data_IF_060280482602
#
_entry.id   IF_060280482602
#
_cell.length_a   1.000
_cell.length_b   1.000
_cell.length_c   1.000
_cell.angle_alpha   90.00
_cell.angle_beta   90.00
_cell.angle_gamma   90.00
#
_symmetry.space_group_name_H-M   'P 1'
#
loop_
_entity.id
_entity.type
_entity.pdbx_description
1 polymer ?
#
# COMPACT_ATOMS: atom_id res chain seq x y z
N UNK A 1 13.10 -10.67 -17.81
CA UNK A 1 12.33 -10.13 -16.00
C UNK A 1 11.92 -8.78 -16.98
N UNK A 2 10.19 -8.66 -16.34
CA UNK A 2 10.08 -7.15 -17.04
C UNK A 2 10.73 -6.31 -16.34
N UNK A 3 10.27 -4.77 -17.07
CA UNK A 3 10.78 -3.71 -16.79
C UNK A 3 10.76 -3.12 -15.86
N UNK A 4 9.61 -3.32 -15.41
CA UNK A 4 9.30 -2.76 -13.69
C UNK A 4 9.82 -3.36 -12.89
N UNK A 5 9.91 -4.90 -12.74
CA UNK A 5 11.01 -5.59 -11.62
C UNK A 5 12.05 -4.93 -11.80
N UNK A 6 12.63 -4.70 -13.17
CA UNK A 6 14.28 -4.48 -13.32
C UNK A 6 14.30 -2.85 -12.73
N UNK A 7 13.33 -2.43 -12.77
CA UNK A 7 13.06 -0.85 -12.11
C UNK A 7 12.89 -0.83 -10.87
N UNK A 8 12.10 -1.48 -9.92
CA UNK A 8 11.71 -1.62 -8.60
C UNK A 8 13.35 -2.33 -8.20
N UNK A 9 13.91 -3.17 -8.52
CA UNK A 9 15.30 -3.17 -7.75
C UNK A 9 15.69 -2.78 -7.97
N UNK A 10 16.60 -2.26 -8.96
CA UNK A 10 17.52 -0.58 -8.83
C UNK A 10 16.95 0.14 -7.70
N UNK A 11 16.19 0.67 -7.84
CA UNK A 11 15.54 1.65 -7.12
C UNK A 11 16.17 1.44 -5.77
N UNK A 12 15.51 0.07 -5.20
CA UNK A 12 15.92 -0.17 -3.66
C UNK A 12 16.96 -0.74 -3.50
N UNK A 13 17.64 -1.06 -4.85
CA UNK A 13 19.67 -1.34 -4.43
C UNK A 13 20.08 0.22 -4.58
N UNK A 14 19.54 1.24 -4.87
CA UNK A 14 20.31 2.16 -5.40
C UNK A 14 19.82 3.58 -4.10
N UNK A 15 18.94 3.38 -3.60
CA UNK A 15 17.90 4.18 -2.39
C UNK A 15 17.92 3.13 -1.02
N UNK A 16 18.91 2.24 -1.50
CA UNK A 16 18.85 1.57 0.17
C UNK A 16 18.54 1.97 1.39
N UNK A 17 19.11 3.32 2.22
CA UNK A 17 18.63 3.83 3.00
C UNK A 17 17.34 4.38 2.85
N UNK A 18 16.66 4.81 1.82
CA UNK A 18 15.51 5.32 1.74
C UNK A 18 14.19 3.85 2.20
N UNK A 19 15.03 2.79 2.00
CA UNK A 19 13.77 1.35 2.33
C UNK A 19 14.44 1.45 4.02
N UNK A 20 15.03 1.32 4.44
CA UNK A 20 15.45 1.09 5.85
C UNK A 20 14.75 2.25 6.69
N UNK A 21 14.73 3.52 6.48
CA UNK A 21 14.17 4.41 7.11
C UNK A 21 12.45 4.39 6.57
N UNK A 22 11.81 3.45 5.55
CA UNK A 22 11.05 3.05 5.17
C UNK A 22 10.39 2.17 6.37
N UNK A 23 11.31 0.88 6.67
CA UNK A 23 10.86 -0.31 7.32
C UNK A 23 10.84 0.72 8.73
N UNK A 24 11.95 1.41 9.36
CA UNK A 24 11.92 1.54 10.84
C UNK A 24 10.72 2.43 11.05
N UNK A 25 10.26 3.74 10.26
CA UNK A 25 8.73 4.30 10.33
C UNK A 25 7.42 3.35 10.10
N UNK A 26 7.71 2.38 9.52
CA UNK A 26 6.49 1.31 9.52
C UNK A 26 5.81 0.84 10.86
N UNK A 27 7.00 0.78 11.75
CA UNK A 27 6.63 0.17 13.11
C UNK A 27 6.38 1.62 13.51
N UNK A 28 6.64 2.52 13.86
CA UNK A 28 6.37 3.61 14.53
C UNK A 28 4.74 4.28 14.07
N UNK A 29 4.88 4.29 12.78
CA UNK A 29 3.39 4.32 12.48
C UNK A 29 2.30 3.34 12.03
N UNK A 30 2.70 2.07 12.92
CA UNK A 30 1.81 0.96 12.19
C UNK A 30 0.44 1.63 13.06
N UNK A 31 0.03 2.33 14.40
CA UNK A 31 -1.23 2.62 14.80
C UNK A 31 -2.19 3.75 13.90
N UNK A 32 -1.37 3.95 12.67
CA UNK A 32 -1.94 5.04 11.32
C UNK A 32 -2.65 4.01 10.37
N UNK A 33 -1.96 3.24 10.17
CA UNK A 33 -2.26 2.47 8.71
C UNK A 33 -3.00 0.93 9.05
N UNK A 34 -2.42 1.01 10.59
CA UNK A 34 -3.54 -0.52 10.69
C UNK A 34 -4.59 -0.12 12.07
N UNK A 35 -4.46 1.25 12.70
CA UNK A 35 -5.80 1.41 13.92
C UNK A 35 -6.69 2.12 12.79
N UNK A 36 -6.32 3.23 12.08
CA UNK A 36 -7.22 4.29 11.63
C UNK A 36 -8.11 3.04 10.56
N UNK A 37 -7.93 2.70 10.08
CA UNK A 37 -9.01 1.80 8.94
C UNK A 37 -9.54 0.93 10.13
N UNK A 38 -9.28 -0.04 10.93
CA UNK A 38 -9.74 -0.66 11.60
C UNK A 38 -10.73 0.00 12.73
N UNK A 39 -10.38 0.60 13.40
CA UNK A 39 -11.04 1.28 14.77
C UNK A 39 -12.07 2.87 14.02
N UNK A 40 -11.84 3.59 13.13
CA UNK A 40 -12.15 4.79 12.49
C UNK A 40 -13.01 4.57 11.20
N UNK A 41 -12.61 3.72 10.17
CA UNK A 41 -13.32 3.18 9.25
C UNK A 41 -14.16 2.06 9.29
N UNK A 42 -13.76 1.34 9.93
CA UNK A 42 -14.52 -0.10 10.67
C UNK A 42 -15.95 0.82 11.06
N UNK A 43 -15.72 1.43 12.15
CA UNK A 43 -16.80 1.84 12.86
C UNK A 43 -17.61 2.62 11.84
N UNK A 44 -17.13 3.73 11.37
CA UNK A 44 -18.49 4.37 10.46
C UNK A 44 -18.69 3.64 9.84
N UNK A 45 -18.32 2.52 8.91
CA UNK A 45 -18.59 1.71 8.09
C UNK A 45 -19.97 0.63 8.43
N UNK A 46 -19.68 0.13 9.80
CA UNK A 46 -20.31 -0.77 10.79
C UNK A 46 -21.85 -0.21 10.75
N UNK A 47 -21.93 1.49 11.24
CA UNK A 47 -22.78 2.07 12.11
C UNK A 47 -23.61 2.46 10.19
N UNK A 48 -23.18 2.60 9.25
CA UNK A 48 -23.92 2.35 7.92
C UNK A 48 -24.72 1.26 7.26
N UNK A 49 -23.17 0.61 7.60
CA UNK A 49 -24.42 -1.07 7.18
C UNK A 49 -24.20 -2.14 7.85
N UNK A 50 -25.24 -3.04 7.88
CA UNK A 50 -24.99 -4.59 8.76
C UNK A 50 -24.27 -5.36 7.80
N UNK A 51 -23.68 -5.08 6.66
CA UNK A 51 -22.35 -6.37 5.42
C UNK A 51 -21.83 -6.10 6.61
N UNK A 52 -21.12 -7.54 6.94
CA UNK A 52 -19.79 -7.23 7.52
C UNK A 52 -18.72 -7.51 6.06
N UNK A 53 -19.13 -7.84 5.15
CA UNK A 53 -18.02 -7.86 3.68
C UNK A 53 -17.85 -6.52 3.70
N UNK A 54 -19.40 -5.41 3.48
CA UNK A 54 -18.56 -4.59 3.03
C UNK A 54 -17.46 -3.39 3.66
N UNK A 55 -17.55 -4.06 5.47
CA UNK A 55 -17.11 -3.28 6.27
C UNK A 55 -15.41 -3.92 6.35
N UNK A 56 -15.63 -5.06 6.16
CA UNK A 56 -14.11 -5.50 5.92
C UNK A 56 -13.54 -5.20 4.59
N UNK A 57 -14.25 -5.48 3.10
CA UNK A 57 -13.51 -4.90 2.01
C UNK A 57 -13.39 -3.24 2.57
N UNK A 58 -14.24 -1.77 3.18
CA UNK A 58 -14.03 -0.83 3.54
C UNK A 58 -12.07 -0.81 4.12
N UNK A 59 -12.30 -1.65 5.29
CA UNK A 59 -11.18 -1.78 6.29
C UNK A 59 -9.93 -1.89 5.37
N UNK A 60 -10.06 -2.97 4.59
CA UNK A 60 -8.93 -3.34 3.81
C UNK A 60 -8.46 -2.33 2.63
N UNK A 61 -9.28 -2.09 1.57
CA UNK A 61 -8.79 -0.87 0.82
C UNK A 61 -8.44 0.51 1.43
N UNK A 62 -9.03 0.82 3.10
CA UNK A 62 -8.84 2.01 3.34
C UNK A 62 -7.19 1.71 4.03
N UNK A 63 -6.55 0.58 5.05
CA UNK A 63 -5.67 -0.20 5.08
C UNK A 63 -4.33 -0.07 4.09
N UNK A 64 -4.98 -0.67 3.09
CA UNK A 64 -4.03 -0.90 1.87
C UNK A 64 -3.68 0.70 0.96
N UNK A 65 -4.42 1.48 1.11
CA UNK A 65 -4.35 3.00 0.54
C UNK A 65 -3.46 3.75 1.54
N UNK A 66 -3.42 3.47 3.23
CA UNK A 66 -2.77 4.61 3.88
C UNK A 66 -1.21 3.70 3.49
N UNK A 67 -1.26 2.18 3.57
CA UNK A 67 0.17 1.79 3.67
C UNK A 67 0.86 2.14 2.34
N UNK A 68 0.48 1.96 0.97
CA UNK A 68 0.68 2.49 -0.10
C UNK A 68 1.36 3.68 -0.24
N UNK A 69 0.32 4.70 0.24
CA UNK A 69 1.10 6.26 0.76
C UNK A 69 2.47 5.91 1.30
N UNK A 70 2.34 5.08 2.17
CA UNK A 70 4.04 5.22 2.79
C UNK A 70 5.12 4.93 2.40
N UNK A 71 5.09 4.42 0.82
CA UNK A 71 6.05 3.60 -0.19
C UNK A 71 6.05 4.87 -1.12
N UNK A 72 5.39 5.92 -1.10
CA UNK A 72 5.35 7.12 -2.36
C UNK A 72 6.63 7.70 -2.69
N UNK A 73 7.63 7.78 -1.82
CA UNK A 73 8.72 8.22 -2.51
C UNK A 73 9.65 7.04 -3.46
N UNK A 74 9.35 5.90 -3.06
CA UNK A 74 9.99 4.83 -3.97
C UNK A 74 8.87 4.45 -5.48
N UNK A 75 7.76 4.89 -5.02
CA UNK A 75 6.75 4.95 -6.16
C UNK A 75 6.93 5.58 -7.11
N UNK A 76 7.43 6.60 -6.78
CA UNK A 76 7.41 8.12 -7.94
C UNK A 76 9.32 8.01 -8.61
N UNK A 77 10.04 7.37 -7.77
CA UNK A 77 10.92 6.70 -8.07
C UNK A 77 11.51 6.08 -9.55
N UNK A 78 10.66 4.98 -9.07
CA UNK A 78 9.93 3.65 -10.11
C UNK A 78 9.91 4.15 -11.51
N UNK A 79 8.37 5.12 -10.97
CA UNK A 79 7.77 5.38 -12.39
C UNK A 79 8.57 6.59 -13.12
N UNK A 80 9.44 7.68 -12.56
CA UNK A 80 10.39 8.26 -13.38
C UNK A 80 11.35 7.37 -14.23
N UNK A 81 12.18 5.89 -13.36
CA UNK A 81 12.61 5.04 -14.19
C UNK A 81 12.23 4.54 -15.21
N UNK A 82 11.00 3.83 -14.86
CA UNK A 82 10.16 2.99 -16.42
C UNK A 82 9.35 4.09 -17.36
N UNK A 83 9.46 5.39 -17.23
CA UNK A 83 9.30 6.49 -17.82
C UNK A 83 10.21 6.68 -18.98
N UNK A 84 11.41 6.86 -18.43
CA UNK A 84 12.75 7.16 -19.15
C UNK A 84 12.67 5.78 -20.15
N UNK A 85 12.17 4.74 -20.18
CA UNK A 85 12.27 3.39 -21.04
C UNK A 85 10.82 3.47 -21.83
N UNK A 86 9.55 3.77 -21.36
CA UNK A 86 8.94 3.69 -22.04
C UNK A 86 8.10 5.11 -22.79
N UNK A 87 8.77 6.00 -22.97
CA UNK A 87 8.99 7.16 -23.22
C UNK A 87 7.26 8.04 -22.49
N UNK A 88 6.47 7.17 -21.36
CA UNK A 88 5.37 7.88 -21.03
C UNK A 88 5.13 8.58 -19.67
N UNK A 89 4.65 8.85 -19.64
CA UNK A 89 4.29 10.25 -18.61
C UNK A 89 4.47 9.89 -17.39
N UNK A 90 5.55 10.31 -16.78
CA UNK A 90 5.31 9.85 -14.75
C UNK A 90 4.23 9.64 -14.16
N UNK A 91 3.68 10.71 -14.44
CA UNK A 91 1.97 10.63 -13.74
C UNK A 91 1.15 9.78 -13.66
N UNK A 92 1.12 9.22 -15.34
CA UNK A 92 0.33 7.63 -15.47
C UNK A 92 0.89 7.04 -14.94
N UNK A 93 2.16 6.58 -15.10
CA UNK A 93 2.71 5.64 -15.01
C UNK A 93 3.30 5.55 -12.89
N UNK A 94 2.90 6.89 -12.48
CA UNK A 94 3.29 6.81 -10.82
C UNK A 94 1.46 6.21 -10.79
N UNK A 95 0.26 6.51 -11.04
CA UNK A 95 -0.80 6.49 -10.82
C UNK A 95 -0.92 4.70 -11.04
N UNK A 96 -0.50 4.06 -12.40
CA UNK A 96 -0.81 2.75 -12.12
C UNK A 96 0.00 2.02 -11.21
N UNK A 97 0.92 2.83 -10.64
CA UNK A 97 1.93 1.67 -9.88
C UNK A 97 1.30 1.77 -8.69
N UNK A 98 0.85 3.29 -8.27
CA UNK A 98 0.20 3.22 -6.64
C UNK A 98 -1.12 2.32 -6.89
N UNK A 99 -1.75 2.38 -7.69
CA UNK A 99 -3.18 1.27 -7.88
C UNK A 99 -2.65 0.00 -7.75
N UNK A 100 -1.74 -0.20 -8.43
CA UNK A 100 -1.38 -1.85 -8.31
C UNK A 100 -1.12 -2.19 -6.77
N UNK A 101 -0.54 -1.36 -6.15
CA UNK A 101 0.12 -1.37 -4.79
C UNK A 101 -0.69 -1.05 -3.34
N UNK A 102 -1.87 -0.14 -3.76
CA UNK A 102 -3.36 -0.40 -2.56
C UNK A 102 -3.94 -1.57 -3.29
N UNK A 103 -4.23 -1.97 -4.07
CA UNK A 103 -4.51 -3.44 -4.13
C UNK A 103 -4.03 -4.49 -3.89
N UNK A 104 -2.71 -4.57 -3.73
CA UNK A 104 -1.55 -5.97 -3.35
C UNK A 104 -1.81 -5.42 -1.37
N UNK A 105 -1.54 -4.21 -0.90
CA UNK A 105 -1.47 -4.22 0.16
C UNK A 105 -3.18 -4.34 0.96
N UNK A 106 -4.25 -4.19 0.24
CA UNK A 106 -5.00 -4.07 0.67
C UNK A 106 -5.60 -5.40 0.73
N UNK A 107 -5.05 -6.38 -0.33
CA UNK A 107 -5.37 -8.02 -0.09
C UNK A 107 -4.30 -8.49 1.40
N UNK A 108 -3.20 -8.17 1.27
CA UNK A 108 -2.65 -8.45 2.82
C UNK A 108 -3.20 -8.34 3.82
N UNK A 109 -3.49 -7.03 3.50
CA UNK A 109 -4.35 -6.53 5.31
C UNK A 109 -5.73 -7.01 5.15
N UNK A 110 -6.39 -7.56 4.24
CA UNK A 110 -7.49 -8.56 4.30
C UNK A 110 -7.28 -9.97 5.18
N UNK A 111 -6.13 -10.26 4.23
CA UNK A 111 -5.70 -12.11 4.74
C UNK A 111 -5.32 -11.73 6.26
N UNK A 112 -4.30 -11.25 6.86
CA UNK A 112 -4.15 -10.58 8.09
C UNK A 112 -4.86 -10.09 9.15
N UNK A 113 -5.77 -9.62 8.83
CA UNK A 113 -7.15 -9.75 9.58
C UNK A 113 -7.85 -10.92 9.83
N UNK A 114 -7.98 -11.17 8.45
CA UNK A 114 -8.79 -12.84 8.50
C UNK A 114 -7.99 -13.47 9.59
N UNK A 115 -6.53 -14.19 9.42
CA UNK A 115 -6.26 -14.85 10.05
C UNK A 115 -6.02 -14.21 11.44
N UNK A 116 -6.03 -13.35 11.99
CA UNK A 116 -6.28 -12.66 13.42
C UNK A 116 -7.21 -13.00 13.93
N UNK A 117 -8.32 -12.51 13.11
CA UNK A 117 -9.77 -13.27 13.70
C UNK A 117 -9.92 -14.77 13.88
N UNK A 118 -9.28 -15.51 13.30
CA UNK A 118 -9.13 -17.25 13.24
C UNK A 118 -8.80 -17.56 14.33
N UNK A 119 -7.66 -16.63 14.99
CA UNK A 119 -6.81 -16.96 15.55
C UNK A 119 -7.27 -16.24 17.71
N UNK A 120 -8.14 -15.11 17.39
CA UNK A 120 -8.89 -14.41 18.46
C UNK A 120 -10.36 -15.23 18.71
#
# INVERSE_FOLDING_TARGET
MSIYFQSYLHVLKKNYMLVVIAAVLLILTYFIWAGVPFFIIGNIVADATSSGFVTLLSIALSGGFLFSLYFLPIHIKVAKRVASFEHRSVKKLFVQIQLVWIFICSAIFAISMSVIRMYL
#
